data_IF_579836246971
#
_entry.id   IF_579836246971
#
_cell.length_a   1.000
_cell.length_b   1.000
_cell.length_c   1.000
_cell.angle_alpha   90.00
_cell.angle_beta   90.00
_cell.angle_gamma   90.00
#
_symmetry.space_group_name_H-M   'P 1'
#
loop_
_entity.id
_entity.type
_entity.pdbx_description
1 polymer ?
#
# COMPACT_ATOMS: atom_id res chain seq x y z
N UNK A 1 72.88 31.45 -22.83
CA UNK A 1 72.98 29.75 -23.05
C UNK A 1 71.73 29.30 -23.17
N UNK A 2 70.92 29.26 -23.78
CA UNK A 2 71.54 27.45 -24.66
C UNK A 2 71.05 26.56 -23.83
N UNK A 3 69.82 25.53 -23.56
CA UNK A 3 69.01 24.86 -24.53
C UNK A 3 68.09 24.31 -24.16
N UNK A 4 67.26 24.34 -24.44
CA UNK A 4 66.22 22.73 -25.17
C UNK A 4 66.65 21.49 -24.22
N UNK A 5 65.66 20.24 -24.74
CA UNK A 5 63.92 20.52 -25.54
C UNK A 5 63.81 18.71 -25.31
N UNK A 6 62.46 18.50 -25.80
CA UNK A 6 61.89 17.60 -25.99
C UNK A 6 62.08 16.20 -25.22
N UNK A 7 61.32 14.84 -25.59
CA UNK A 7 60.11 14.42 -26.82
C UNK A 7 59.58 13.01 -25.99
N UNK A 8 58.36 12.98 -26.84
CA UNK A 8 57.85 11.56 -26.96
C UNK A 8 56.37 11.70 -26.48
N UNK A 9 55.38 11.65 -26.70
CA UNK A 9 54.80 11.36 -27.85
C UNK A 9 53.81 10.67 -28.49
N UNK A 10 52.35 11.27 -29.37
CA UNK A 10 51.82 10.56 -30.60
C UNK A 10 51.07 9.61 -29.91
N UNK A 11 49.55 9.48 -29.98
CA UNK A 11 49.12 9.75 -31.49
C UNK A 11 47.50 9.84 -30.74
N UNK A 12 46.56 10.77 -31.77
CA UNK A 12 45.60 10.87 -33.04
C UNK A 12 44.57 9.64 -33.05
N UNK A 13 43.39 9.82 -33.15
CA UNK A 13 42.69 10.35 -34.09
C UNK A 13 41.67 11.12 -33.33
N UNK A 14 39.97 11.98 -33.59
CA UNK A 14 39.98 12.66 -34.57
C UNK A 14 38.45 12.32 -33.98
N UNK A 15 37.70 13.87 -34.22
CA UNK A 15 36.29 15.01 -34.90
C UNK A 15 35.40 13.79 -35.33
N UNK A 16 33.87 13.87 -34.97
CA UNK A 16 33.51 15.46 -34.93
C UNK A 16 31.99 15.45 -34.59
N UNK A 17 31.15 15.74 -34.18
CA UNK A 17 29.85 16.14 -34.21
C UNK A 17 28.47 15.57 -33.90
N UNK A 18 27.67 16.04 -33.61
CA UNK A 18 26.92 17.25 -33.35
C UNK A 18 25.26 17.09 -32.98
N UNK A 19 24.82 17.47 -31.63
CA UNK A 19 23.18 17.43 -31.92
C UNK A 19 22.54 15.77 -31.11
N UNK A 20 21.70 16.14 -30.42
CA UNK A 20 20.67 17.04 -29.59
C UNK A 20 19.36 16.78 -29.70
N UNK A 21 19.00 17.04 -28.40
CA UNK A 21 17.62 17.44 -27.33
C UNK A 21 17.15 15.37 -27.51
N UNK A 22 16.41 15.63 -26.13
CA UNK A 22 15.05 14.95 -25.93
C UNK A 22 14.66 13.50 -26.01
N UNK A 23 13.89 12.58 -24.77
CA UNK A 23 13.07 11.67 -25.12
C UNK A 23 11.59 11.75 -24.91
N UNK A 24 11.18 11.12 -25.84
CA UNK A 24 9.33 11.16 -26.06
C UNK A 24 9.18 10.06 -26.48
N UNK A 25 8.20 9.04 -25.85
CA UNK A 25 7.28 8.18 -25.73
C UNK A 25 6.93 7.63 -27.13
N UNK A 26 6.93 6.32 -26.38
CA UNK A 26 5.83 5.12 -27.38
C UNK A 26 6.69 3.94 -28.07
N UNK A 27 6.34 2.64 -27.77
CA UNK A 27 5.86 1.50 -28.49
C UNK A 27 6.23 0.18 -27.44
N UNK A 28 5.27 -0.35 -26.56
CA UNK A 28 5.39 -1.28 -26.02
C UNK A 28 4.50 -2.60 -26.73
N UNK A 29 4.76 -3.17 -28.25
CA UNK A 29 4.16 -4.47 -28.04
C UNK A 29 5.35 -5.47 -28.75
N UNK A 30 4.66 -6.91 -28.64
CA UNK A 30 5.03 -7.81 -29.56
C UNK A 30 6.50 -8.26 -28.67
N UNK A 31 6.13 -9.50 -27.89
CA UNK A 31 6.84 -10.44 -27.35
C UNK A 31 6.14 -11.71 -27.55
N UNK A 32 6.22 -12.70 -29.04
CA UNK A 32 5.82 -13.46 -29.18
C UNK A 32 6.34 -15.15 -28.90
N UNK A 33 5.78 -16.10 -27.86
CA UNK A 33 6.12 -17.19 -27.22
C UNK A 33 6.43 -18.11 -28.17
N UNK A 34 7.26 -19.08 -28.34
CA UNK A 34 8.03 -19.89 -29.30
C UNK A 34 7.45 -21.23 -28.50
N UNK A 35 6.36 -22.14 -29.18
CA UNK A 35 6.66 -23.49 -28.99
C UNK A 35 7.46 -24.48 -29.37
N UNK A 36 7.82 -25.57 -28.47
CA UNK A 36 8.84 -26.87 -29.33
C UNK A 36 8.33 -27.61 -30.36
N UNK A 37 9.25 -27.84 -31.65
CA UNK A 37 8.59 -28.75 -32.30
C UNK A 37 8.72 -30.08 -31.68
N UNK A 38 7.75 -30.87 -32.24
CA UNK A 38 7.74 -32.50 -32.13
C UNK A 38 8.35 -33.12 -33.22
N UNK A 39 9.23 -34.10 -32.67
CA UNK A 39 9.81 -35.07 -33.81
C UNK A 39 9.43 -36.51 -34.13
N UNK A 40 9.63 -36.92 -35.08
CA UNK A 40 8.10 -37.45 -35.87
C UNK A 40 9.28 -39.45 -35.72
N UNK A 41 8.44 -39.93 -35.36
CA UNK A 41 8.42 -41.48 -35.80
C UNK A 41 7.17 -42.39 -36.33
N UNK A 42 7.38 -42.63 -37.85
CA UNK A 42 6.80 -43.98 -37.99
C UNK A 42 5.35 -44.58 -37.99
N UNK A 43 5.18 -45.30 -39.30
CA UNK A 43 3.67 -45.48 -39.76
C UNK A 43 3.61 -46.98 -40.14
N UNK A 44 2.39 -47.44 -39.97
CA UNK A 44 1.99 -48.36 -40.44
C UNK A 44 -0.05 -48.58 -40.64
N UNK A 45 -0.60 -48.86 -41.80
CA UNK A 45 -1.48 -48.26 -42.77
C UNK A 45 -2.82 -49.31 -42.27
N UNK A 46 -4.13 -48.72 -42.58
CA UNK A 46 -5.41 -49.19 -42.83
C UNK A 46 -6.36 -47.74 -43.00
N UNK A 47 -6.47 -47.18 -44.24
CA UNK A 47 -7.65 -46.62 -44.75
C UNK A 47 -8.81 -47.45 -45.03
N UNK A 48 -10.37 -47.28 -45.12
CA UNK A 48 -10.81 -46.83 -46.15
C UNK A 48 -11.13 -45.26 -46.13
N UNK A 49 -11.78 -45.33 -47.66
CA UNK A 49 -12.00 -43.79 -48.34
C UNK A 49 -12.43 -43.44 -48.15
N UNK A 50 -12.21 -42.03 -47.83
CA UNK A 50 -13.73 -40.81 -48.38
C UNK A 50 -14.51 -41.14 -49.90
N UNK A 51 -15.22 -41.02 -49.31
CA UNK A 51 -16.19 -40.26 -50.82
C UNK A 51 -17.19 -38.97 -50.42
N UNK A 52 -16.45 -38.46 -51.46
CA UNK A 52 -16.75 -36.93 -51.74
C UNK A 52 -18.36 -36.68 -51.80
N UNK A 53 -19.15 -35.85 -51.44
CA UNK A 53 -20.30 -35.20 -51.57
C UNK A 53 -20.27 -33.97 -51.13
N UNK A 54 -20.22 -33.29 -52.64
CA UNK A 54 -20.27 -31.63 -52.44
C UNK A 54 -21.72 -31.40 -52.53
N UNK A 55 -22.49 -30.67 -51.82
CA UNK A 55 -23.75 -29.36 -51.78
C UNK A 55 -23.63 -28.94 -51.10
N UNK A 56 -23.68 -28.07 -50.79
CA UNK A 56 -24.04 -26.56 -49.73
C UNK A 56 -25.89 -26.53 -50.00
N UNK A 57 -26.53 -26.87 -48.57
CA UNK A 57 -27.61 -26.69 -48.44
C UNK A 57 -27.73 -25.17 -48.09
N UNK A 58 -28.42 -24.16 -48.70
CA UNK A 58 -28.40 -23.15 -47.31
C UNK A 58 -29.53 -23.45 -47.37
N UNK A 59 -29.28 -22.67 -45.50
CA UNK A 59 -30.38 -22.11 -44.69
C UNK A 59 -31.22 -23.23 -44.09
N UNK A 60 -30.81 -23.19 -43.02
CA UNK A 60 -31.48 -23.03 -41.72
C UNK A 60 -31.17 -22.04 -40.71
N UNK A 61 -31.62 -21.21 -40.70
CA UNK A 61 -31.38 -20.20 -40.03
C UNK A 61 -30.99 -20.47 -38.45
N UNK A 62 -30.10 -20.30 -37.71
CA UNK A 62 -29.59 -20.79 -36.39
C UNK A 62 -30.97 -20.56 -36.01
N UNK A 63 -30.83 -21.34 -34.74
CA UNK A 63 -32.22 -21.61 -33.89
C UNK A 63 -32.46 -19.95 -32.77
N UNK A 64 -33.38 -19.33 -32.89
CA UNK A 64 -33.42 -18.29 -32.17
C UNK A 64 -32.65 -18.05 -30.93
N UNK A 65 -31.80 -17.10 -30.47
CA UNK A 65 -30.92 -17.11 -29.36
C UNK A 65 -32.11 -16.72 -28.40
N UNK A 66 -32.52 -17.52 -27.09
CA UNK A 66 -33.70 -16.57 -26.49
C UNK A 66 -32.63 -15.88 -25.33
N UNK A 67 -33.29 -14.29 -25.92
CA UNK A 67 -32.14 -13.62 -25.18
C UNK A 67 -33.33 -13.34 -23.74
N UNK A 68 -34.03 -13.34 -23.32
CA UNK A 68 -34.88 -13.58 -21.97
C UNK A 68 -33.97 -14.73 -21.47
N UNK A 69 -33.56 -15.89 -21.56
CA UNK A 69 -33.03 -16.59 -20.68
C UNK A 69 -31.69 -16.39 -20.74
N UNK A 70 -31.18 -16.02 -21.57
CA UNK A 70 -29.74 -15.42 -21.66
C UNK A 70 -29.47 -14.59 -20.02
N UNK A 71 -30.37 -13.13 -20.76
CA UNK A 71 -30.77 -12.22 -20.07
C UNK A 71 -30.61 -12.55 -18.24
N UNK A 72 -31.91 -13.35 -17.59
CA UNK A 72 -32.61 -13.82 -17.03
C UNK A 72 -30.98 -14.74 -15.98
N UNK A 73 -30.64 -15.71 -16.42
CA UNK A 73 -28.95 -16.48 -15.90
C UNK A 73 -27.89 -15.29 -15.46
N UNK A 74 -28.10 -13.97 -16.45
CA UNK A 74 -26.82 -13.16 -16.25
C UNK A 74 -27.41 -12.66 -14.75
N UNK A 75 -28.61 -11.69 -15.02
CA UNK A 75 -29.39 -11.08 -13.79
C UNK A 75 -28.96 -12.12 -12.39
N UNK A 76 -29.62 -13.29 -12.94
CA UNK A 76 -29.71 -13.85 -11.64
C UNK A 76 -28.12 -14.49 -10.68
N UNK A 77 -27.22 -14.25 -11.38
CA UNK A 77 -25.25 -14.76 -11.29
C UNK A 77 -24.94 -13.29 -10.81
N UNK A 78 -25.44 -12.25 -11.23
CA UNK A 78 -25.55 -11.14 -10.39
C UNK A 78 -26.19 -10.83 -8.72
N UNK A 79 -27.00 -11.33 -8.96
CA UNK A 79 -28.15 -11.12 -7.69
C UNK A 79 -27.39 -12.44 -6.58
N UNK A 80 -27.14 -13.05 -7.33
CA UNK A 80 -26.31 -14.20 -6.32
C UNK A 80 -25.03 -14.05 -6.19
N UNK A 81 -24.48 -13.28 -6.86
CA UNK A 81 -22.91 -12.61 -6.43
C UNK A 81 -22.95 -11.63 -5.23
N UNK A 82 -24.46 -10.78 -5.24
CA UNK A 82 -24.28 -9.82 -4.32
C UNK A 82 -25.04 -10.09 -2.67
N UNK A 83 -26.06 -11.22 -2.81
CA UNK A 83 -25.65 -11.82 -1.46
C UNK A 83 -24.85 -12.60 -1.60
N UNK A 84 -24.08 -13.15 -1.67
CA UNK A 84 -22.63 -13.58 -1.39
C UNK A 84 -21.79 -13.00 -0.62
N UNK A 85 -21.72 -11.82 -1.24
CA UNK A 85 -21.06 -10.55 -1.00
C UNK A 85 -21.74 -10.30 0.43
N UNK A 86 -23.20 -10.04 0.29
CA UNK A 86 -23.47 -9.20 1.79
C UNK A 86 -23.23 -10.28 3.16
N UNK A 87 -23.36 -11.48 2.63
CA UNK A 87 -23.21 -12.96 3.46
C UNK A 87 -21.71 -12.88 3.97
N UNK A 88 -20.85 -12.48 3.09
CA UNK A 88 -20.00 -12.48 3.47
C UNK A 88 -19.46 -11.22 4.27
N UNK A 89 -20.06 -9.85 4.13
CA UNK A 89 -20.32 -8.71 4.88
C UNK A 89 -20.76 -8.74 6.26
N UNK A 90 -21.93 -9.87 6.43
CA UNK A 90 -22.56 -9.95 7.58
C UNK A 90 -21.09 -11.01 8.09
N UNK A 91 -20.63 -12.22 7.96
CA UNK A 91 -19.59 -12.95 8.35
C UNK A 91 -18.40 -12.69 9.25
N UNK A 92 -18.05 -11.21 8.01
CA UNK A 92 -16.62 -10.48 8.72
C UNK A 92 -17.12 -9.50 9.70
N UNK A 93 -17.82 -8.83 9.89
CA UNK A 93 -18.79 -8.05 10.82
C UNK A 93 -18.93 -8.46 12.05
N UNK A 94 -19.84 -10.05 12.15
CA UNK A 94 -19.84 -10.60 13.15
C UNK A 94 -18.75 -11.25 13.72
N UNK A 95 -17.85 -11.86 12.92
CA UNK A 95 -16.36 -12.25 13.33
C UNK A 95 -15.26 -11.06 14.12
N UNK A 96 -15.60 -9.97 13.57
CA UNK A 96 -14.58 -8.83 14.07
C UNK A 96 -15.36 -8.36 15.34
N UNK A 97 -16.72 -8.16 15.62
CA UNK A 97 -17.18 -8.16 17.13
C UNK A 97 -16.91 -9.37 17.59
N UNK A 98 -16.87 -10.55 17.13
CA UNK A 98 -16.36 -11.75 18.02
C UNK A 98 -14.94 -11.26 18.59
N UNK A 99 -14.05 -10.82 17.68
CA UNK A 99 -12.71 -10.54 17.85
C UNK A 99 -12.24 -9.09 18.77
N UNK A 100 -13.60 -8.67 18.73
CA UNK A 100 -13.79 -7.08 19.39
C UNK A 100 -13.96 -7.53 20.90
N UNK A 101 -14.96 -8.48 20.87
CA UNK A 101 -15.50 -9.10 22.38
C UNK A 101 -14.35 -9.91 22.87
N UNK A 102 -13.97 -10.73 22.49
CA UNK A 102 -12.38 -11.47 22.63
C UNK A 102 -11.68 -11.10 23.20
N UNK A 103 -11.44 -9.43 22.64
CA UNK A 103 -9.78 -8.55 23.17
C UNK A 103 -10.91 -7.94 23.83
N UNK A 104 -11.79 -7.87 24.25
CA UNK A 104 -12.75 -6.84 25.48
C UNK A 104 -12.71 -7.66 26.92
N UNK A 105 -11.81 -8.97 27.54
CA UNK A 105 -11.95 -9.18 28.94
C UNK A 105 -11.99 -8.25 29.47
N UNK A 106 -13.22 -8.97 30.92
CA UNK A 106 -13.36 -7.40 32.03
C UNK A 106 -12.48 -6.97 32.61
N UNK A 107 -11.85 -5.97 32.23
CA UNK A 107 -10.95 -4.97 33.13
C UNK A 107 -12.18 -3.92 33.68
N UNK A 108 -12.57 -4.33 35.25
CA UNK A 108 -13.29 -3.67 36.06
C UNK A 108 -12.69 -2.30 36.28
N UNK A 109 -13.32 -1.04 36.34
CA UNK A 109 -12.83 0.10 36.31
C UNK A 109 -12.06 0.16 37.82
N UNK A 110 -10.76 -0.08 37.59
CA UNK A 110 -9.90 0.29 38.86
C UNK A 110 -9.68 1.94 38.81
N UNK A 111 -9.64 2.79 39.64
CA UNK A 111 -9.44 4.37 39.49
C UNK A 111 -8.27 4.71 39.97
N UNK A 112 -7.55 4.18 38.96
CA UNK A 112 -6.00 4.61 38.52
C UNK A 112 -5.76 6.23 38.45
N UNK A 113 -5.56 7.42 39.43
CA UNK A 113 -5.32 8.17 39.19
C UNK A 113 -3.71 8.51 38.65
N UNK A 114 -3.63 9.19 38.04
CA UNK A 114 -2.50 9.98 37.74
C UNK A 114 -1.29 9.33 38.08
N UNK A 115 -0.72 8.92 36.52
CA UNK A 115 0.60 8.38 36.21
C UNK A 115 1.14 9.03 35.44
N UNK A 116 1.51 10.22 35.77
CA UNK A 116 2.70 10.95 34.90
C UNK A 116 3.47 9.56 34.66
N UNK A 117 4.20 9.60 33.44
CA UNK A 117 4.62 8.83 32.42
C UNK A 117 6.40 9.15 33.46
N UNK A 118 7.03 8.45 34.44
CA UNK A 118 8.16 8.89 34.30
C UNK A 118 9.05 8.32 33.05
N UNK A 119 8.86 8.98 32.01
CA UNK A 119 10.38 8.83 30.88
C UNK A 119 10.95 9.31 31.20
N UNK A 120 12.00 8.30 30.47
CA UNK A 120 14.00 8.34 31.17
C UNK A 120 14.34 9.98 31.01
N UNK A 121 14.77 10.05 32.48
CA UNK A 121 15.14 11.64 32.79
C UNK A 121 16.17 12.43 31.79
N UNK A 122 16.28 11.86 30.91
CA UNK A 122 16.91 12.71 29.16
C UNK A 122 17.04 11.87 28.28
N UNK A 123 15.82 12.34 27.35
CA UNK A 123 15.62 12.16 26.05
C UNK A 123 16.80 12.73 25.62
N UNK A 124 17.71 12.25 25.37
CA UNK A 124 18.98 12.77 24.25
C UNK A 124 18.89 12.81 23.28
N UNK A 125 17.46 12.21 22.53
CA UNK A 125 16.98 12.42 21.17
C UNK A 125 17.46 13.15 20.32
N UNK A 126 17.88 13.50 19.54
CA UNK A 126 18.03 14.63 18.51
C UNK A 126 16.67 14.42 17.24
N UNK A 127 16.98 15.56 16.33
CA UNK A 127 16.21 14.87 15.45
C UNK A 127 15.86 14.54 14.34
N UNK A 128 16.64 13.46 14.81
CA UNK A 128 16.33 11.76 13.98
C UNK A 128 15.31 11.49 13.65
N UNK A 129 15.07 11.55 12.51
CA UNK A 129 13.83 11.04 11.96
C UNK A 129 12.67 12.15 11.58
N UNK A 130 12.86 12.86 12.31
CA UNK A 130 12.26 14.20 11.92
C UNK A 130 12.77 15.29 11.11
N UNK A 131 13.59 14.26 10.37
CA UNK A 131 14.54 16.27 9.58
C UNK A 131 13.34 16.38 7.94
N UNK A 132 13.41 17.75 8.34
CA UNK A 132 11.94 18.22 7.51
C UNK A 132 11.08 18.64 7.91
N UNK A 133 10.63 18.31 8.91
CA UNK A 133 9.20 18.19 9.06
C UNK A 133 8.97 19.74 9.42
N UNK A 134 8.02 20.19 9.62
CA UNK A 134 7.34 21.96 10.26
C UNK A 134 7.48 21.94 11.88
N UNK A 135 8.13 23.17 11.92
CA UNK A 135 9.26 23.22 13.39
C UNK A 135 7.94 22.39 14.17
N UNK A 136 6.73 23.34 14.64
CA UNK A 136 5.59 23.02 15.84
C UNK A 136 5.29 21.24 15.58
N UNK A 137 5.85 20.74 14.39
CA UNK A 137 5.20 18.80 14.88
C UNK A 137 6.68 18.38 15.64
N UNK A 138 7.95 18.97 14.30
CA UNK A 138 9.35 18.33 15.26
C UNK A 138 9.62 19.08 17.09
N UNK A 139 8.45 19.45 17.64
CA UNK A 139 8.49 20.23 18.77
C UNK A 139 7.79 19.12 19.86
N UNK A 140 6.66 18.69 19.05
CA UNK A 140 5.63 18.00 19.89
C UNK A 140 5.98 16.39 19.40
N UNK A 141 6.83 16.20 18.10
CA UNK A 141 7.00 14.76 18.16
C UNK A 141 8.22 14.54 19.22
N UNK A 142 9.23 15.37 19.30
CA UNK A 142 9.89 15.51 20.51
C UNK A 142 9.62 15.16 21.51
N UNK A 143 8.94 15.96 21.81
CA UNK A 143 7.67 15.93 23.45
C UNK A 143 7.71 14.53 23.50
N UNK A 144 6.15 13.96 22.62
CA UNK A 144 5.89 12.64 22.31
C UNK A 144 6.89 11.60 22.73
N UNK A 145 7.54 11.63 21.84
CA UNK A 145 9.01 10.63 21.84
C UNK A 145 9.74 10.47 22.75
N UNK A 146 10.10 11.37 23.71
CA UNK A 146 10.95 11.46 25.35
C UNK A 146 9.67 11.12 26.04
N UNK A 147 8.70 11.08 26.19
CA UNK A 147 7.43 10.98 27.43
C UNK A 147 7.02 9.48 27.19
N UNK A 148 7.18 8.78 25.96
CA UNK A 148 6.66 7.52 25.76
C UNK A 148 8.12 6.40 25.69
N UNK A 149 9.30 7.05 25.36
CA UNK A 149 10.48 6.07 25.03
C UNK A 149 10.29 5.55 23.67
N UNK A 150 10.09 6.17 23.03
CA UNK A 150 10.10 5.96 21.20
C UNK A 150 11.63 5.76 20.49
N UNK A 151 12.14 4.94 20.24
CA UNK A 151 13.28 4.72 19.76
C UNK A 151 13.13 5.09 18.26
N UNK A 152 12.43 5.01 17.19
CA UNK A 152 12.13 5.19 15.91
C UNK A 152 10.53 6.11 15.54
N UNK A 153 10.96 7.40 14.98
CA UNK A 153 9.84 7.75 14.79
C UNK A 153 10.35 8.42 12.97
N UNK A 154 9.31 8.23 12.17
CA UNK A 154 9.31 8.79 10.70
C UNK A 154 8.65 9.47 10.39
N UNK A 155 9.21 10.69 10.27
CA UNK A 155 8.43 12.12 9.58
C UNK A 155 8.62 12.21 7.69
N UNK A 156 8.87 13.15 7.11
CA UNK A 156 8.55 13.33 5.93
C UNK A 156 9.38 11.73 4.84
N UNK A 157 8.13 11.71 4.12
CA UNK A 157 8.41 10.27 3.50
C UNK A 157 7.24 10.30 2.37
N UNK A 158 7.26 9.47 1.30
CA UNK A 158 6.40 9.52 0.11
C UNK A 158 5.30 8.43 1.52
N UNK A 159 4.22 8.07 1.03
CA UNK A 159 3.60 7.39 1.40
C UNK A 159 2.32 7.28 0.13
N UNK A 160 1.29 6.06 0.20
CA UNK A 160 0.35 5.77 -0.53
C UNK A 160 -0.71 6.45 0.21
N UNK A 161 -1.80 6.81 -0.95
CA UNK A 161 -3.32 7.37 -0.54
C UNK A 161 -2.49 9.37 -0.44
N UNK A 162 -3.79 9.32 0.07
CA UNK A 162 -3.74 10.65 0.72
C UNK A 162 -2.89 11.28 1.83
N UNK A 163 -1.81 11.57 2.29
CA UNK A 163 -0.83 11.49 3.13
C UNK A 163 -0.34 13.09 3.55
N UNK A 164 -0.17 13.33 4.77
CA UNK A 164 0.24 14.39 5.52
C UNK A 164 2.38 14.45 5.63
N UNK A 165 2.95 13.16 5.51
CA UNK A 165 4.03 13.18 5.42
C UNK A 165 4.77 13.59 4.61
N UNK A 166 4.71 13.42 2.86
CA UNK A 166 5.20 14.41 2.74
C UNK A 166 5.15 16.25 2.60
N UNK A 167 4.21 16.63 3.20
CA UNK A 167 4.05 17.70 3.49
C UNK A 167 5.06 18.45 4.89
N UNK A 168 5.57 17.17 5.74
CA UNK A 168 5.80 17.74 7.35
C UNK A 168 4.99 17.93 7.97
N UNK A 169 3.95 17.31 8.08
CA UNK A 169 2.47 17.57 9.05
C UNK A 169 2.00 16.32 9.33
N UNK A 170 3.14 14.73 9.58
CA UNK A 170 2.30 13.65 10.20
C UNK A 170 3.91 13.28 10.55
N UNK A 171 3.95 12.43 11.77
CA UNK A 171 5.19 11.87 12.03
C UNK A 171 4.13 10.30 12.25
N UNK A 172 5.09 8.91 12.40
CA UNK A 172 4.59 7.96 12.64
C UNK A 172 5.82 7.14 13.76
N UNK A 173 5.18 6.93 15.09
CA UNK A 173 5.73 6.45 16.20
C UNK A 173 5.74 5.12 16.13
N UNK A 174 6.93 4.65 16.02
CA UNK A 174 7.51 2.95 15.95
C UNK A 174 7.18 2.10 17.48
N UNK A 175 6.16 1.41 17.66
CA UNK A 175 5.98 0.92 19.29
C UNK A 175 5.39 -0.16 19.42
N UNK A 176 5.33 -0.87 20.55
CA UNK A 176 4.16 -1.64 21.00
C UNK A 176 3.40 -1.71 21.00
N UNK A 177 2.48 -2.39 21.34
CA UNK A 177 0.72 -1.84 21.29
C UNK A 177 0.55 -1.35 22.96
N UNK A 178 1.53 -1.43 23.86
CA UNK A 178 0.97 -0.74 25.06
C UNK A 178 1.22 0.14 25.12
N UNK A 179 2.66 0.47 24.73
CA UNK A 179 2.94 2.21 24.48
C UNK A 179 2.16 2.53 23.45
N UNK A 180 2.16 2.03 22.40
CA UNK A 180 0.93 2.95 21.44
C UNK A 180 -0.14 3.25 22.24
N UNK A 181 -1.27 2.51 22.67
CA UNK A 181 -2.36 2.76 23.31
C UNK A 181 -2.29 3.68 24.27
N UNK A 182 -1.23 4.17 24.81
CA UNK A 182 -1.04 4.84 25.61
C UNK A 182 -1.16 6.36 25.33
N UNK A 183 0.18 6.33 24.35
CA UNK A 183 0.39 7.22 23.13
C UNK A 183 -0.66 7.60 22.80
N UNK A 184 -1.13 7.06 21.88
CA UNK A 184 -2.49 7.67 21.21
C UNK A 184 -3.31 8.29 22.51
N UNK A 185 -3.87 8.46 23.35
CA UNK A 185 -4.75 8.56 24.55
C UNK A 185 -4.52 9.54 25.03
N UNK A 186 -3.09 9.84 25.24
CA UNK A 186 -2.59 11.06 25.42
C UNK A 186 -2.74 12.13 24.71
N UNK A 187 -1.86 11.37 22.87
CA UNK A 187 -2.14 12.50 22.06
C UNK A 187 -3.56 13.45 21.77
N UNK A 188 -4.18 12.15 22.04
CA UNK A 188 -5.75 13.13 22.02
C UNK A 188 -6.12 13.70 22.78
N UNK A 189 -5.76 13.40 24.38
CA UNK A 189 -6.38 14.33 25.29
C UNK A 189 -5.79 15.83 25.51
N UNK A 190 -4.48 15.74 24.46
CA UNK A 190 -3.34 16.55 24.74
C UNK A 190 -3.66 17.78 23.12
N UNK A 191 -4.82 17.39 22.48
CA UNK A 191 -4.43 17.37 21.08
C UNK A 191 -4.62 19.03 20.51
N UNK A 192 -5.33 20.14 21.40
CA UNK A 192 -5.35 21.34 21.16
C UNK A 192 -3.67 21.83 21.25
N UNK A 193 -3.13 21.51 22.73
CA UNK A 193 -1.88 21.90 23.02
C UNK A 193 -0.79 21.54 22.09
N UNK A 194 -1.06 20.14 21.00
CA UNK A 194 0.06 19.48 20.22
C UNK A 194 0.18 19.94 18.83
N UNK A 195 -1.26 21.19 18.89
CA UNK A 195 -1.81 20.84 17.50
C UNK A 195 -2.08 19.89 16.44
N UNK A 196 -2.98 18.76 17.37
CA UNK A 196 -3.07 17.64 16.54
C UNK A 196 -3.97 17.81 15.50
N UNK A 197 -4.16 17.26 14.70
CA UNK A 197 -5.66 16.74 13.66
C UNK A 197 -6.43 15.65 13.70
N UNK A 198 -5.33 14.63 14.01
CA UNK A 198 -5.99 13.87 14.10
C UNK A 198 -4.58 12.35 14.29
N UNK A 199 -5.20 10.94 15.19
CA UNK A 199 -4.70 9.86 14.99
C UNK A 199 -5.26 9.13 14.90
N UNK A 200 -4.35 8.18 13.93
CA UNK A 200 -4.53 6.87 13.45
C UNK A 200 -3.90 5.61 14.61
N UNK A 201 -4.47 4.59 15.00
CA UNK A 201 -4.19 3.45 15.89
C UNK A 201 -4.93 2.40 15.87
N UNK A 202 -4.63 1.17 15.32
CA UNK A 202 -4.81 -0.06 15.27
C UNK A 202 -5.97 -0.08 14.18
N UNK A 203 -5.53 0.15 12.94
CA UNK A 203 -6.55 0.57 12.22
C UNK A 203 -7.99 1.52 12.30
N UNK A 204 -7.86 2.14 13.19
CA UNK A 204 -8.77 3.20 13.67
C UNK A 204 -8.33 4.47 13.87
N UNK A 205 -9.26 5.60 13.56
CA UNK A 205 -8.67 7.20 13.02
C UNK A 205 -9.85 7.68 14.04
N UNK A 206 -8.68 9.28 15.07
CA UNK A 206 -9.70 9.45 15.33
C UNK A 206 -9.63 11.25 15.25
N UNK A 207 -10.44 12.04 14.97
CA UNK A 207 -10.68 13.18 14.43
C UNK A 207 -10.65 14.36 15.27
N UNK A 208 -11.22 13.98 16.68
CA UNK A 208 -11.87 14.97 18.18
C UNK A 208 -13.12 14.55 18.27
N UNK A 209 -13.68 14.02 17.70
CA UNK A 209 -15.01 12.51 18.00
C UNK A 209 -14.81 11.51 18.25
N UNK A 210 -13.80 10.95 18.50
CA UNK A 210 -13.78 9.59 18.61
C UNK A 210 -13.59 8.34 17.61
N UNK A 211 -13.05 7.26 18.19
CA UNK A 211 -12.73 6.16 16.96
C UNK A 211 -13.52 5.80 16.14
N UNK A 212 -13.29 6.05 15.13
CA UNK A 212 -13.58 5.45 13.73
C UNK A 212 -12.80 4.60 13.27
N UNK A 213 -13.29 3.35 12.89
CA UNK A 213 -13.31 2.20 11.68
C UNK A 213 -12.53 2.82 10.68
N UNK A 214 -11.03 2.58 10.08
CA UNK A 214 -10.89 2.14 8.62
C UNK A 214 -10.93 1.35 7.88
N UNK A 215 -11.22 1.36 6.71
CA UNK A 215 -10.84 0.21 5.69
C UNK A 215 -9.23 -0.47 6.02
N UNK A 216 -9.79 -2.09 5.47
CA UNK A 216 -8.62 -2.81 5.12
C UNK A 216 -7.76 -2.10 4.13
N UNK A 217 -6.15 -1.88 4.20
CA UNK A 217 -5.60 -0.89 3.66
C UNK A 217 -4.20 -2.26 2.87
N UNK A 218 -4.23 -3.74 3.87
CA UNK A 218 -3.56 -4.43 3.95
C UNK A 218 -2.11 -4.70 4.33
N UNK A 219 -2.20 -4.59 5.63
CA UNK A 219 -1.11 -5.50 6.51
C UNK A 219 -0.87 -4.06 7.64
N UNK A 220 0.23 -4.92 8.16
CA UNK A 220 -0.06 -4.20 10.07
C UNK A 220 0.57 -2.94 9.36
N UNK A 221 1.47 -2.27 9.08
CA UNK A 221 1.97 -0.90 8.73
C UNK A 221 0.83 -0.08 8.06
N UNK A 222 0.01 -0.39 6.69
CA UNK A 222 -0.84 0.14 6.00
C UNK A 222 -1.98 0.32 6.77
N UNK A 223 -2.44 -0.94 7.69
CA UNK A 223 -3.40 -0.63 8.95
C UNK A 223 -2.95 0.21 10.24
N UNK A 224 -1.34 0.41 9.99
CA UNK A 224 -1.59 1.52 11.56
C UNK A 224 -1.25 0.43 12.46
N UNK A 225 -0.47 -1.15 12.83
CA UNK A 225 -0.96 -1.81 13.82
C UNK A 225 0.08 -1.84 14.67
N UNK A 226 1.87 -1.54 14.00
CA UNK A 226 2.88 -1.10 14.44
C UNK A 226 3.25 -0.03 14.77
N UNK A 227 2.77 1.00 14.53
CA UNK A 227 2.94 2.73 14.87
C UNK A 227 1.82 3.06 15.10
N UNK A 228 1.49 4.35 16.09
CA UNK A 228 0.52 5.32 15.97
C UNK A 228 0.95 6.50 15.33
N UNK A 229 0.16 6.43 14.15
CA UNK A 229 0.30 7.60 13.33
C UNK A 229 -0.04 8.81 13.61
N UNK A 230 0.47 10.33 13.99
CA UNK A 230 -0.08 11.76 14.41
C UNK A 230 -0.13 12.57 13.39
N UNK A 231 -1.30 13.44 13.00
CA UNK A 231 -1.10 14.57 11.97
C UNK A 231 -1.21 15.99 12.56
N UNK A 232 -0.80 16.73 12.26
CA UNK A 232 -0.65 18.42 12.89
C UNK A 232 -1.04 19.24 11.83
N UNK A 233 -1.18 20.68 12.66
CA UNK A 233 -2.49 22.12 11.85
C UNK A 233 -0.69 22.25 11.28
#
# INVERSE_FOLDING_TARGET
MLTSALAGGGLVAGHVATGGLAPQTEDLALQSFSLPSAEAAQADPAAPAASAGAARALAEPPPPVDVDEIVGAATGAVDDAVAAREEQRRAAEAAAKAAAAAAAEPDEPEPSSGGGGTGPSSCAAGTEGMEGVAGNVADAGETLRCMFGVDTVLGIGSRGGTSDHPSGKALDFMVDRATGDRLAEYALANRDELGITYVIWRQRIDTGSGWEMQEDRGGDTANHMDHVHISFS
#
